data_IF_729864411443
#
_entry.id   IF_729864411443
#
_cell.length_a   1.000
_cell.length_b   1.000
_cell.length_c   1.000
_cell.angle_alpha   90.00
_cell.angle_beta   90.00
_cell.angle_gamma   90.00
#
_symmetry.space_group_name_H-M   'P 1'
#
loop_
_entity.id
_entity.type
_entity.pdbx_description
1 polymer ?
#
# COMPACT_ATOMS: atom_id res chain seq x y z
N UNK A 1 5.41 -64.22 6.07
CA UNK A 1 6.69 -63.34 4.92
C UNK A 1 6.03 -61.99 6.11
N UNK A 2 6.84 -61.48 6.64
CA UNK A 2 6.69 -60.28 7.55
C UNK A 2 6.78 -58.83 6.76
N UNK A 3 5.68 -58.10 7.29
CA UNK A 3 5.83 -56.49 6.71
C UNK A 3 5.55 -55.84 8.20
N UNK A 4 7.11 -55.67 8.09
CA UNK A 4 7.28 -54.76 9.25
C UNK A 4 7.26 -53.24 8.84
N UNK A 5 6.07 -52.75 8.70
CA UNK A 5 6.26 -50.94 8.47
C UNK A 5 6.89 -50.19 9.76
N UNK A 6 7.86 -49.22 9.14
CA UNK A 6 8.56 -49.04 10.29
C UNK A 6 8.18 -47.69 10.45
N UNK A 7 8.28 -47.94 11.95
CA UNK A 7 7.52 -47.05 13.04
C UNK A 7 8.42 -45.66 13.03
N UNK A 8 9.69 -45.86 12.61
CA UNK A 8 10.11 -44.62 12.24
C UNK A 8 9.59 -43.58 11.20
N UNK A 9 9.39 -43.74 10.28
CA UNK A 9 8.81 -42.92 9.05
C UNK A 9 8.00 -42.01 9.20
N UNK A 10 6.83 -42.40 10.36
CA UNK A 10 5.93 -42.04 10.69
C UNK A 10 6.08 -41.08 11.93
N UNK A 11 7.23 -40.94 12.67
CA UNK A 11 7.97 -40.01 13.60
C UNK A 11 8.66 -39.10 12.77
N UNK A 12 9.05 -39.52 11.66
CA UNK A 12 10.37 -38.09 11.20
C UNK A 12 8.72 -37.41 10.01
N UNK A 13 7.74 -37.40 9.90
CA UNK A 13 6.70 -36.67 9.30
C UNK A 13 5.77 -35.87 9.93
N UNK A 14 5.82 -36.51 11.53
CA UNK A 14 5.22 -34.87 12.88
C UNK A 14 6.38 -34.23 12.93
N UNK A 15 7.67 -33.98 12.62
CA UNK A 15 8.64 -32.69 12.65
C UNK A 15 8.32 -32.11 12.12
N UNK A 16 7.88 -32.20 10.50
CA UNK A 16 8.10 -31.52 9.57
C UNK A 16 6.94 -30.43 9.44
N UNK A 17 5.78 -30.76 10.07
CA UNK A 17 4.29 -30.31 10.39
C UNK A 17 4.43 -29.13 11.50
N UNK A 18 5.17 -29.14 12.52
CA UNK A 18 5.46 -28.09 13.20
C UNK A 18 6.21 -26.40 13.20
N UNK A 19 7.24 -27.00 11.84
CA UNK A 19 7.82 -25.96 11.47
C UNK A 19 7.15 -24.87 10.55
N UNK A 20 5.80 -25.15 9.97
CA UNK A 20 5.05 -24.57 9.09
C UNK A 20 3.91 -23.58 9.88
N UNK A 21 4.27 -24.17 11.19
CA UNK A 21 3.13 -23.20 12.28
C UNK A 21 3.94 -21.87 12.76
N UNK A 22 4.90 -22.03 12.27
CA UNK A 22 6.07 -20.42 13.11
C UNK A 22 5.86 -19.21 12.16
N UNK A 23 5.32 -19.43 10.51
CA UNK A 23 5.36 -18.50 9.64
C UNK A 23 4.02 -17.65 9.67
N UNK A 24 3.06 -18.00 10.69
CA UNK A 24 1.93 -17.00 10.71
C UNK A 24 2.16 -15.51 11.74
N UNK A 25 3.53 -15.72 12.55
CA UNK A 25 4.19 -14.65 13.48
C UNK A 25 4.47 -13.39 12.77
N UNK A 26 4.93 -13.25 11.56
CA UNK A 26 5.49 -11.97 11.25
C UNK A 26 3.92 -11.27 9.89
N UNK A 27 3.23 -10.82 10.84
CA UNK A 27 1.92 -10.14 10.13
C UNK A 27 1.39 -8.54 11.36
N UNK A 28 1.00 -7.45 10.83
CA UNK A 28 1.02 -6.53 11.67
C UNK A 28 -0.24 -6.75 12.24
N UNK A 29 -0.34 -6.66 13.80
CA UNK A 29 -1.68 -6.89 14.14
C UNK A 29 -2.34 -6.35 14.26
N UNK A 30 -3.48 -6.28 14.05
CA UNK A 30 -4.57 -6.03 14.06
C UNK A 30 -4.56 -4.76 14.79
N UNK A 31 -4.63 -4.69 16.34
CA UNK A 31 -4.05 -3.25 17.16
C UNK A 31 -2.94 -2.70 17.51
N UNK A 32 -1.93 -3.35 16.19
CA UNK A 32 -1.33 -2.32 15.89
C UNK A 32 -1.42 -1.08 14.21
N UNK A 33 -2.63 -1.07 13.96
CA UNK A 33 -3.05 -0.30 13.04
C UNK A 33 -3.95 1.15 13.45
N UNK A 34 -3.61 1.90 13.53
CA UNK A 34 -4.46 2.86 13.64
C UNK A 34 -5.39 3.27 12.79
N UNK A 35 -6.92 2.42 12.79
CA UNK A 35 -7.51 2.59 11.48
C UNK A 35 -7.64 4.02 10.81
N UNK A 36 -7.98 4.23 9.54
CA UNK A 36 -8.83 5.34 8.57
C UNK A 36 -10.24 5.03 9.64
N UNK A 37 -10.58 5.91 9.79
CA UNK A 37 -12.33 5.93 10.73
C UNK A 37 -13.77 6.19 9.49
N UNK A 38 -12.66 7.03 8.81
CA UNK A 38 -13.62 7.24 7.26
C UNK A 38 -13.52 6.50 6.04
N UNK A 39 -14.97 5.85 5.12
CA UNK A 39 -14.77 5.35 4.43
C UNK A 39 -13.93 5.82 3.53
N UNK A 40 -13.09 6.80 3.69
CA UNK A 40 -11.62 7.45 2.64
C UNK A 40 -10.21 6.73 3.09
N UNK A 41 -9.69 6.45 2.26
CA UNK A 41 -7.99 6.09 2.32
C UNK A 41 -7.36 7.03 3.58
N UNK A 42 -6.55 6.51 3.71
CA UNK A 42 -5.43 7.71 4.53
C UNK A 42 -5.31 9.27 3.85
N UNK A 43 -5.04 10.05 4.47
CA UNK A 43 -4.95 11.08 3.65
C UNK A 43 -3.59 11.31 3.32
N UNK A 44 -2.76 11.69 2.46
CA UNK A 44 -1.00 11.88 2.74
C UNK A 44 -0.72 13.16 2.25
N UNK A 45 0.41 13.62 2.47
CA UNK A 45 1.38 14.43 1.91
C UNK A 45 2.85 13.27 0.92
N UNK A 46 2.52 13.93 -0.66
CA UNK A 46 3.20 13.00 -1.34
C UNK A 46 4.73 14.21 -1.77
N UNK A 47 5.53 13.62 -1.33
CA UNK A 47 6.70 14.29 -2.31
C UNK A 47 7.84 13.23 -3.23
N UNK A 48 7.60 14.07 -4.33
CA UNK A 48 7.51 13.72 -5.78
C UNK A 48 9.27 13.95 -5.72
N UNK A 49 10.36 12.90 -6.39
CA UNK A 49 11.70 13.72 -6.79
C UNK A 49 11.47 14.01 -8.24
N UNK A 50 11.86 15.63 -7.64
CA UNK A 50 12.42 16.57 -8.95
C UNK A 50 10.86 17.49 -8.79
N UNK A 51 9.79 17.41 -8.12
CA UNK A 51 9.01 18.20 -7.83
C UNK A 51 8.64 19.21 -6.70
N UNK A 52 8.93 20.51 -6.86
CA UNK A 52 8.66 21.64 -5.79
C UNK A 52 7.54 21.61 -4.80
N UNK A 53 6.38 20.94 -5.33
CA UNK A 53 5.34 20.97 -4.16
C UNK A 53 4.87 19.84 -3.77
N UNK A 54 4.45 19.47 -2.63
CA UNK A 54 3.96 18.30 -1.76
C UNK A 54 2.61 17.98 -2.98
N UNK A 55 2.62 16.80 -3.23
CA UNK A 55 0.94 16.33 -3.89
C UNK A 55 0.32 15.80 -2.29
N UNK A 56 -1.01 16.83 -2.34
CA UNK A 56 -1.52 16.31 -0.75
C UNK A 56 -2.90 15.35 -1.73
N UNK A 57 -3.50 14.52 -0.90
CA UNK A 57 -4.72 13.51 -1.57
C UNK A 57 -5.01 12.10 -0.47
N UNK A 58 -5.77 11.69 -1.10
CA UNK A 58 -6.37 10.54 -0.81
C UNK A 58 -5.11 9.42 -1.01
N UNK A 59 -4.95 8.07 -0.26
CA UNK A 59 -3.78 6.88 -0.59
C UNK A 59 -5.36 5.86 -1.22
N UNK A 60 -4.74 6.12 -2.38
CA UNK A 60 -5.56 4.69 -2.86
C UNK A 60 -5.75 3.31 -2.55
N UNK A 61 -4.27 3.15 -3.36
CA UNK A 61 -3.79 1.68 -3.00
C UNK A 61 -2.63 1.63 -3.24
N UNK A 62 -1.94 0.72 -2.60
CA UNK A 62 0.07 0.61 -2.79
C UNK A 62 0.28 -0.72 -3.29
N UNK A 63 1.07 -0.86 -4.24
CA UNK A 63 1.47 -1.96 -4.60
C UNK A 63 3.39 -2.09 -4.48
N UNK A 64 3.77 -2.97 -4.63
CA UNK A 64 5.26 -3.21 -5.08
C UNK A 64 6.11 -2.19 -5.56
N UNK A 65 5.33 -1.68 -7.11
CA UNK A 65 6.04 -0.91 -7.87
C UNK A 65 5.43 0.35 -7.68
N UNK A 66 4.32 0.77 -7.18
CA UNK A 66 3.87 2.40 -7.28
C UNK A 66 3.25 2.65 -5.89
N UNK A 67 2.80 3.71 -5.71
CA UNK A 67 1.91 4.29 -5.25
C UNK A 67 0.52 4.92 -5.82
N UNK A 68 -1.04 4.65 -5.20
CA UNK A 68 -1.65 5.17 -6.32
C UNK A 68 -2.84 6.11 -5.49
N UNK A 69 -2.28 7.12 -5.88
CA UNK A 69 -3.18 8.57 -4.76
C UNK A 69 -4.22 8.92 -5.51
N UNK A 70 -5.48 10.11 -5.08
CA UNK A 70 -6.31 10.75 -5.89
C UNK A 70 -6.13 11.94 -5.26
N UNK A 71 -5.48 13.54 -6.23
CA UNK A 71 -5.00 14.45 -5.42
C UNK A 71 -6.19 15.25 -5.86
N UNK A 72 -6.65 16.44 -5.29
CA UNK A 72 -7.46 17.81 -5.97
C UNK A 72 -6.45 18.07 -6.92
N UNK A 73 -7.05 18.93 -7.96
CA UNK A 73 -6.56 19.10 -9.36
C UNK A 73 -6.29 20.38 -8.89
N UNK A 74 -4.99 21.20 -8.76
CA UNK A 74 -4.75 22.72 -8.90
C UNK A 74 -3.82 23.51 -9.75
N UNK A 75 -4.51 24.19 -10.10
CA UNK A 75 -4.18 25.05 -11.44
C UNK A 75 -4.08 26.80 -10.94
N UNK A 76 -2.45 26.98 -11.01
CA UNK A 76 -2.68 28.43 -10.25
C UNK A 76 -2.88 28.24 -8.95
N UNK A 77 -2.98 27.66 -8.40
CA UNK A 77 -3.68 27.71 -6.74
C UNK A 77 -5.04 27.59 -6.59
N UNK A 78 -5.41 27.94 -7.85
CA UNK A 78 -7.12 27.20 -7.79
C UNK A 78 -7.27 25.81 -7.86
N UNK A 79 -8.11 25.00 -7.02
CA UNK A 79 -8.31 23.90 -6.45
C UNK A 79 -9.63 24.02 -7.51
N UNK A 80 -9.54 23.34 -8.57
CA UNK A 80 -10.18 22.60 -9.58
C UNK A 80 -11.12 21.57 -9.06
N UNK A 81 -12.48 21.43 -9.39
CA UNK A 81 -13.65 20.51 -8.88
C UNK A 81 -13.02 19.02 -9.13
N UNK A 82 -12.13 18.94 -10.44
CA UNK A 82 -12.12 17.95 -10.44
C UNK A 82 -10.70 16.90 -9.55
N UNK A 83 -10.95 15.55 -9.29
CA UNK A 83 -9.98 15.10 -8.43
C UNK A 83 -9.23 14.51 -9.82
N UNK A 84 -7.60 14.23 -9.41
CA UNK A 84 -6.45 13.92 -10.35
C UNK A 84 -6.42 12.29 -9.57
N UNK A 85 -6.25 11.09 -10.16
CA UNK A 85 -5.33 9.78 -10.21
C UNK A 85 -4.19 10.15 -10.57
N UNK A 86 -3.16 10.03 -9.67
CA UNK A 86 -1.80 9.72 -9.94
C UNK A 86 -1.31 8.56 -9.69
N UNK A 87 -0.86 7.85 -10.25
CA UNK A 87 0.13 6.51 -10.56
C UNK A 87 1.98 6.99 -9.99
N UNK A 88 2.66 6.71 -8.91
CA UNK A 88 3.70 7.58 -8.66
C UNK A 88 4.92 5.86 -8.56
N UNK A 89 5.50 5.49 -9.05
CA UNK A 89 6.56 5.01 -9.07
C UNK A 89 7.41 5.03 -7.77
N UNK A 90 8.03 3.73 -6.73
CA UNK A 90 8.38 4.25 -5.92
C UNK A 90 9.72 4.45 -6.05
N UNK A 91 10.67 4.34 -7.41
CA UNK A 91 11.53 5.14 -7.62
C UNK A 91 11.54 7.07 -7.13
N UNK A 92 9.88 7.22 -7.48
CA UNK A 92 9.93 8.85 -7.57
C UNK A 92 9.59 9.20 -6.55
N UNK A 93 9.43 8.28 -5.04
CA UNK A 93 8.66 9.16 -4.57
C UNK A 93 9.83 8.98 -3.07
N UNK A 94 9.83 10.61 -3.29
CA UNK A 94 11.09 11.51 -2.15
C UNK A 94 10.77 11.31 -0.71
N UNK A 95 9.24 10.89 -0.12
CA UNK A 95 8.53 11.09 1.02
C UNK A 95 7.48 11.44 1.00
N UNK A 96 6.79 10.43 2.03
CA UNK A 96 5.37 10.32 2.35
C UNK A 96 5.53 11.05 3.73
N UNK A 97 3.83 11.78 4.02
CA UNK A 97 3.81 12.06 5.31
C UNK A 97 2.32 11.43 5.45
N UNK A 98 2.15 10.75 6.43
CA UNK A 98 0.39 10.25 6.99
C UNK A 98 -0.09 11.35 7.64
N UNK A 99 -1.39 11.98 7.22
CA UNK A 99 -2.32 12.19 8.64
C UNK A 99 -2.89 11.66 8.93
N UNK A 100 -2.95 12.42 10.60
CA UNK A 100 -3.21 11.76 11.52
C UNK A 100 -2.68 10.81 12.35
N UNK A 101 -1.87 9.88 12.24
CA UNK A 101 -1.62 8.49 12.11
C UNK A 101 0.17 7.90 12.68
N UNK A 102 0.47 9.38 12.52
CA UNK A 102 1.48 9.33 13.47
C UNK A 102 3.35 8.76 12.17
N UNK A 103 4.28 9.16 12.75
CA UNK A 103 5.46 8.66 12.11
C UNK A 103 5.86 7.37 11.72
N UNK A 104 5.20 6.57 12.35
CA UNK A 104 5.27 4.86 11.78
C UNK A 104 4.55 5.00 10.65
N UNK A 105 3.86 5.70 10.16
CA UNK A 105 3.34 5.42 8.53
C UNK A 105 4.12 6.23 7.41
N UNK A 106 5.38 7.26 7.82
CA UNK A 106 5.92 8.24 7.32
C UNK A 106 7.21 7.81 6.61
N UNK A 107 7.23 7.77 5.24
CA UNK A 107 8.53 7.30 4.63
C UNK A 107 9.35 8.28 4.63
N UNK A 108 10.11 8.62 5.27
CA UNK A 108 11.54 8.94 5.35
C UNK A 108 12.52 9.52 3.74
N UNK A 109 13.08 10.78 3.91
CA UNK A 109 13.20 11.33 2.88
C UNK A 109 14.64 10.70 2.37
N UNK A 110 14.77 10.02 1.04
CA UNK A 110 16.51 9.40 0.14
C UNK A 110 16.42 8.55 0.83
N UNK A 111 15.41 7.33 1.62
CA UNK A 111 15.77 6.06 2.28
C UNK A 111 14.96 5.21 0.98
N UNK A 112 15.70 3.88 0.73
CA UNK A 112 14.53 2.91 -0.03
C UNK A 112 13.35 2.63 1.10
N UNK A 113 12.20 2.74 0.34
CA UNK A 113 11.56 2.34 1.07
C UNK A 113 11.17 0.63 1.53
N UNK A 114 10.93 0.61 2.80
CA UNK A 114 11.42 -1.19 3.13
C UNK A 114 10.04 -1.64 2.83
N UNK A 115 9.90 -3.24 2.47
CA UNK A 115 8.72 -3.71 2.46
C UNK A 115 7.34 -3.70 3.39
N UNK A 116 7.98 -3.72 4.61
CA UNK A 116 7.21 -3.17 6.37
C UNK A 116 6.27 -1.91 5.77
N UNK A 117 6.86 -1.28 5.19
CA UNK A 117 6.25 0.10 5.39
C UNK A 117 5.37 0.22 4.47
N UNK A 118 5.59 -0.12 3.00
CA UNK A 118 4.44 -0.08 1.83
C UNK A 118 3.14 -1.34 2.36
N UNK A 119 3.32 -2.37 3.34
CA UNK A 119 1.89 -3.25 3.84
C UNK A 119 1.40 -2.19 4.61
N UNK A 120 2.24 -1.70 5.63
CA UNK A 120 1.55 -0.78 6.59
C UNK A 120 0.39 0.67 5.51
N UNK A 121 1.36 0.72 4.68
CA UNK A 121 0.26 1.91 3.95
C UNK A 121 -0.86 1.26 2.95
N UNK A 122 -0.26 0.18 2.62
CA UNK A 122 -1.49 -0.65 1.59
C UNK A 122 -2.90 -0.64 2.66
N UNK A 123 -2.52 -1.00 4.17
CA UNK A 123 -3.69 -1.41 4.66
C UNK A 123 -4.39 -0.03 5.47
N UNK A 124 -3.60 1.01 5.45
CA UNK A 124 -4.71 2.25 5.95
C UNK A 124 -4.78 2.72 4.56
N UNK A 125 -4.80 2.28 2.82
CA UNK A 125 -5.39 2.75 1.90
C UNK A 125 -6.57 2.56 1.47
N UNK A 126 -7.15 3.04 0.86
CA UNK A 126 -9.19 2.79 0.30
C UNK A 126 -9.16 1.78 0.18
N UNK A 127 -8.07 0.58 -0.66
CA UNK A 127 -8.16 -0.15 -1.28
C UNK A 127 -6.85 -0.99 -1.17
N UNK A 128 -6.84 -1.81 0.38
CA UNK A 128 -5.65 -2.14 0.74
C UNK A 128 -5.45 -3.86 -0.41
N UNK A 129 -6.43 -4.24 -1.25
CA UNK A 129 -6.37 -5.34 -1.97
C UNK A 129 -5.76 -4.93 -3.08
N UNK A 130 -5.87 -3.73 -3.45
CA UNK A 130 -4.96 -2.88 -5.17
C UNK A 130 -6.37 -2.83 -5.38
N UNK A 131 -5.81 -2.18 -6.70
CA UNK A 131 -6.81 -1.53 -7.73
C UNK A 131 -7.36 -2.21 -8.82
N UNK A 132 -8.42 -3.20 -8.85
CA UNK A 132 -8.11 -3.74 -10.20
C UNK A 132 -8.11 -2.54 -11.52
N UNK A 133 -8.13 -3.17 -12.99
CA UNK A 133 -8.17 -2.46 -13.65
C UNK A 133 -9.89 -1.82 -14.27
N UNK A 134 -10.39 -2.94 -13.73
CA UNK A 134 -12.37 -2.74 -14.02
C UNK A 134 -12.35 -1.49 -12.84
N UNK A 135 -11.80 -1.30 -11.71
CA UNK A 135 -12.43 -0.91 -10.42
C UNK A 135 -11.29 1.05 -10.96
N UNK A 136 -10.15 0.71 -11.44
CA UNK A 136 -9.71 1.45 -11.98
C UNK A 136 -10.62 2.59 -13.09
N UNK A 137 -10.56 2.25 -13.91
CA UNK A 137 -11.42 2.33 -15.10
C UNK A 137 -12.74 3.11 -14.69
N UNK A 138 -13.51 2.78 -13.45
CA UNK A 138 -14.90 3.04 -12.97
C UNK A 138 -14.53 4.34 -11.94
N UNK A 139 -13.23 4.51 -11.44
CA UNK A 139 -12.84 5.51 -10.75
C UNK A 139 -12.17 6.67 -11.17
N UNK A 140 -11.57 6.72 -12.53
CA UNK A 140 -11.30 7.84 -13.54
C UNK A 140 -12.66 8.01 -14.21
N UNK A 141 -13.44 7.08 -14.56
CA UNK A 141 -14.74 8.12 -15.29
C UNK A 141 -15.52 8.49 -14.66
N UNK A 142 -15.55 7.99 -12.77
CA UNK A 142 -16.32 8.97 -11.75
C UNK A 142 -15.40 10.24 -11.64
N UNK A 143 -14.39 10.30 -11.37
CA UNK A 143 -13.06 11.49 -11.73
C UNK A 143 -13.11 12.21 -13.04
N UNK A 144 -13.91 12.46 -14.11
CA UNK A 144 -13.90 12.74 -15.66
C UNK A 144 -12.57 12.34 -15.98
N UNK A 145 -11.51 11.70 -15.83
CA UNK A 145 -10.53 11.59 -15.75
C UNK A 145 -9.74 10.41 -17.01
N UNK A 146 -9.42 10.65 -18.56
CA UNK A 146 -9.38 9.93 -19.73
C UNK A 146 -8.76 8.66 -19.48
N UNK A 147 -7.15 8.94 -18.66
CA UNK A 147 -6.02 7.84 -18.02
C UNK A 147 -5.61 8.60 -17.16
N UNK A 148 -4.71 6.96 -15.91
CA UNK A 148 -4.29 7.20 -14.86
C UNK A 148 -2.72 8.54 -15.37
N UNK A 149 -2.68 9.72 -14.36
CA UNK A 149 -1.73 9.84 -14.46
C UNK A 149 -0.13 9.19 -14.19
N UNK A 150 1.24 8.82 -14.80
CA UNK A 150 1.88 8.45 -14.58
C UNK A 150 3.42 9.20 -13.65
N UNK A 151 3.52 8.84 -12.82
CA UNK A 151 5.38 9.29 -12.54
C UNK A 151 6.21 8.11 -12.80
N UNK A 152 7.00 8.27 -13.30
CA UNK A 152 7.98 6.57 -13.52
C UNK A 152 9.41 7.45 -13.39
#
# INVERSE_FOLDING_TARGET
MTSYMNRNIVRALALFACVLLSACRFGTKPGEIDWVVSPEGARIALRVVGETQDRMGELLSVDNEHVLMRSPEVVEGVELRRPKITRVAWSRVYAIDVDQLGGAYDVVRGQRVAEETRRKLALISRFPQGVSLELLTRLLAADKQAAVEEIK
#
